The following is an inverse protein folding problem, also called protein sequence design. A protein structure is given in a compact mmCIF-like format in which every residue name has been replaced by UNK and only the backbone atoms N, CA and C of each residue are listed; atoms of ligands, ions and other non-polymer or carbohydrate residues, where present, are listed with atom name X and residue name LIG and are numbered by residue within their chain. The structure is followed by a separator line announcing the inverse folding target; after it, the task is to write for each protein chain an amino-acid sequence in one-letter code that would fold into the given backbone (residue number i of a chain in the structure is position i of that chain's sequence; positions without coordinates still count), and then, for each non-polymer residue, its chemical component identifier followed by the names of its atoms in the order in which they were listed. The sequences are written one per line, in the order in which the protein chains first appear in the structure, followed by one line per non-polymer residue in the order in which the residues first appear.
data_IF_067151974095
#
_entry.id   IF_067151974095
#
_cell.length_a   1.000
_cell.length_b   1.000
_cell.length_c   1.000
_cell.angle_alpha   90.00
_cell.angle_beta   90.00
_cell.angle_gamma   90.00
#
_symmetry.space_group_name_H-M   'P 1'
#
loop_
_entity.id
_entity.type
_entity.pdbx_description
1 polymer ?
#
# COMPACT_ATOMS: atom_id res chain seq x y z
N UNK A 1 -9.63 3.05 -28.51
CA UNK A 1 -8.11 3.42 -27.96
C UNK A 1 -8.28 3.92 -26.01
N UNK A 2 -7.41 2.77 -25.72
CA UNK A 2 -7.72 2.75 -24.27
C UNK A 2 -6.05 2.24 -23.60
N UNK A 3 -5.27 3.16 -24.22
CA UNK A 3 -3.72 2.89 -23.83
C UNK A 3 -3.03 3.87 -22.70
N UNK A 4 -3.60 4.80 -22.99
CA UNK A 4 -3.28 6.04 -22.32
C UNK A 4 -3.57 6.07 -20.65
N UNK A 5 -4.63 5.37 -20.10
CA UNK A 5 -4.73 5.54 -18.67
C UNK A 5 -4.05 5.36 -17.62
N UNK A 6 -3.34 4.04 -18.20
CA UNK A 6 -2.36 3.91 -17.19
C UNK A 6 -0.53 4.27 -18.11
N UNK A 7 -0.82 4.63 -17.91
CA UNK A 7 0.75 5.41 -18.78
C UNK A 7 1.25 6.49 -18.35
N UNK A 8 -0.32 7.56 -18.06
CA UNK A 8 -0.27 8.22 -17.28
C UNK A 8 -0.24 8.75 -15.98
N UNK A 9 -0.76 7.15 -15.64
CA UNK A 9 -0.62 7.40 -14.14
C UNK A 9 0.93 6.87 -13.58
N UNK A 10 1.36 6.11 -14.22
CA UNK A 10 2.91 5.32 -14.36
C UNK A 10 4.07 6.91 -13.99
N UNK A 11 3.45 7.66 -15.02
CA UNK A 11 3.94 9.05 -15.52
C UNK A 11 4.05 9.16 -14.25
N UNK A 12 3.14 9.61 -13.37
CA UNK A 12 2.70 10.94 -12.77
C UNK A 12 3.39 10.92 -11.05
N UNK A 13 2.95 9.08 -10.78
CA UNK A 13 3.62 8.51 -10.21
C UNK A 13 5.59 7.94 -10.18
N UNK A 14 6.14 8.14 -11.45
CA UNK A 14 7.55 8.24 -11.20
C UNK A 14 8.11 9.74 -11.34
N UNK A 15 7.18 10.73 -11.76
CA UNK A 15 7.72 12.23 -11.14
C UNK A 15 7.31 12.13 -9.72
N UNK A 16 6.35 12.02 -9.40
CA UNK A 16 6.33 12.19 -8.08
C UNK A 16 7.23 11.53 -7.19
N UNK A 17 7.63 10.23 -7.43
CA UNK A 17 8.97 9.57 -6.88
C UNK A 17 9.82 10.28 -7.06
N UNK A 18 10.88 10.80 -8.31
CA UNK A 18 11.55 11.88 -8.66
C UNK A 18 11.80 12.94 -7.30
N UNK A 19 10.64 13.67 -7.24
CA UNK A 19 10.47 15.11 -6.27
C UNK A 19 10.74 14.26 -4.87
N UNK A 20 10.22 13.42 -4.67
CA UNK A 20 10.52 12.95 -3.04
C UNK A 20 11.74 12.05 -2.48
N UNK A 21 12.16 11.73 -3.73
CA UNK A 21 13.82 11.12 -3.60
C UNK A 21 14.64 12.82 -2.94
N UNK A 22 14.49 13.78 -4.24
CA UNK A 22 15.29 14.78 -4.39
C UNK A 22 14.85 15.53 -3.08
N UNK A 23 13.95 15.81 -2.32
CA UNK A 23 13.38 15.80 -1.10
C UNK A 23 13.68 15.43 -0.17
N UNK A 24 13.76 14.17 -0.34
CA UNK A 24 14.46 13.30 0.94
C UNK A 24 16.36 13.47 0.99
N UNK A 25 16.58 13.84 0.07
CA UNK A 25 18.15 13.85 -0.15
C UNK A 25 18.34 14.91 0.60
N UNK A 26 17.61 16.49 0.29
CA UNK A 26 17.73 17.56 0.93
C UNK A 26 17.38 17.27 2.52
N UNK A 27 16.24 16.87 2.87
CA UNK A 27 16.14 16.73 4.19
C UNK A 27 16.97 15.58 5.07
N UNK A 28 17.63 14.59 4.33
CA UNK A 28 18.85 13.92 4.85
C UNK A 28 19.97 14.39 4.71
N UNK A 29 20.79 15.80 3.77
CA UNK A 29 22.13 16.46 4.12
C UNK A 29 21.17 17.71 5.34
N UNK A 30 20.48 18.40 5.44
CA UNK A 30 20.00 19.28 6.56
C UNK A 30 19.65 18.88 7.82
N UNK A 31 19.38 17.32 7.90
CA UNK A 31 19.52 16.46 9.11
C UNK A 31 20.94 16.56 9.74
N UNK A 32 21.96 15.82 8.71
CA UNK A 32 23.06 15.50 8.84
C UNK A 32 23.62 17.36 9.88
N UNK A 33 24.09 18.13 9.18
CA UNK A 33 23.44 19.74 9.38
C UNK A 33 23.42 19.64 10.45
N UNK A 34 22.12 19.45 11.26
CA UNK A 34 21.66 19.97 12.58
C UNK A 34 21.97 19.12 13.19
N UNK A 35 22.61 17.64 13.16
CA UNK A 35 23.05 17.01 14.33
C UNK A 35 24.02 17.61 14.40
N UNK A 36 25.40 17.81 13.52
CA UNK A 36 26.37 18.60 13.67
C UNK A 36 25.88 20.06 14.61
N UNK A 37 25.15 20.41 14.64
CA UNK A 37 24.81 22.11 15.38
C UNK A 37 24.43 21.20 16.50
N UNK A 38 23.63 20.32 16.61
CA UNK A 38 23.05 19.83 18.10
C UNK A 38 24.17 20.08 19.08
N UNK A 39 25.24 19.04 18.59
CA UNK A 39 26.51 18.79 18.85
C UNK A 39 27.62 19.73 19.48
N UNK A 40 27.44 20.74 18.88
CA UNK A 40 28.17 22.07 18.85
C UNK A 40 27.40 22.98 19.98
N UNK A 41 25.82 22.62 20.25
CA UNK A 41 25.21 23.21 21.18
C UNK A 41 24.71 24.45 20.89
N UNK A 42 24.89 24.66 19.17
CA UNK A 42 23.88 25.34 18.44
C UNK A 42 22.63 25.31 18.26
N UNK A 43 22.40 24.59 18.23
CA UNK A 43 20.52 24.80 18.33
C UNK A 43 20.14 23.84 19.18
N UNK A 44 19.02 24.14 19.67
CA UNK A 44 18.45 23.74 21.09
C UNK A 44 17.75 22.21 20.59
N UNK A 45 17.39 21.47 22.16
CA UNK A 45 16.65 20.05 21.34
C UNK A 45 15.62 20.28 20.90
N UNK A 46 14.54 20.84 21.05
CA UNK A 46 13.57 21.23 20.61
C UNK A 46 13.49 21.53 19.15
N UNK A 47 14.37 22.29 18.60
CA UNK A 47 14.57 22.69 17.37
C UNK A 47 15.45 21.49 16.52
N UNK A 48 15.70 20.90 16.70
CA UNK A 48 16.90 19.30 16.08
C UNK A 48 15.50 18.39 16.07
N UNK A 49 15.49 18.30 17.63
CA UNK A 49 13.91 17.54 17.38
C UNK A 49 12.69 18.09 16.45
N UNK A 50 12.68 19.14 15.87
CA UNK A 50 11.70 19.14 14.66
C UNK A 50 11.93 18.47 13.62
N UNK A 51 13.42 18.90 13.62
CA UNK A 51 14.31 18.73 12.08
C UNK A 51 14.21 17.11 11.91
N UNK A 52 14.41 16.48 13.40
CA UNK A 52 14.39 14.73 12.97
C UNK A 52 12.98 14.82 12.87
N UNK A 53 12.10 14.90 13.13
CA UNK A 53 10.52 14.88 12.86
C UNK A 53 10.24 14.72 11.02
N UNK A 54 10.67 15.62 11.15
CA UNK A 54 10.48 16.24 9.39
C UNK A 54 10.87 15.51 8.59
N UNK A 55 12.61 14.89 8.77
CA UNK A 55 13.36 13.68 8.39
C UNK A 55 12.51 12.47 8.13
N UNK A 56 12.06 12.29 9.28
CA UNK A 56 10.63 10.99 9.72
C UNK A 56 10.05 10.42 8.95
N UNK A 57 9.26 12.08 8.80
CA UNK A 57 8.11 12.04 7.97
C UNK A 57 8.39 11.69 5.87
N UNK A 58 9.54 12.52 5.80
CA UNK A 58 9.73 12.35 4.48
C UNK A 58 10.22 10.82 4.14
N UNK A 59 10.93 10.55 5.16
CA UNK A 59 11.48 8.94 4.99
C UNK A 59 10.49 7.66 4.43
N UNK A 60 8.97 8.37 5.77
CA UNK A 60 7.69 7.66 5.39
C UNK A 60 7.17 7.77 4.21
N UNK A 61 7.17 9.03 3.82
CA UNK A 61 6.53 9.27 2.61
C UNK A 61 7.37 8.22 1.53
N UNK A 62 8.80 8.71 1.32
CA UNK A 62 9.19 7.68 0.74
C UNK A 62 8.90 6.37 0.20
N UNK A 63 8.91 5.79 1.35
CA UNK A 63 8.14 4.46 1.22
C UNK A 63 7.18 3.99 0.56
N UNK A 64 6.32 4.74 1.67
CA UNK A 64 4.76 4.75 0.38
C UNK A 64 5.05 5.07 -0.92
N UNK A 65 5.05 6.19 -1.49
CA UNK A 65 5.43 5.52 -2.60
C UNK A 65 6.33 4.80 -3.69
N UNK A 66 7.29 4.43 -3.12
CA UNK A 66 7.97 3.11 -3.72
C UNK A 66 7.04 2.04 -3.55
N UNK A 67 5.94 1.48 -2.93
CA UNK A 67 5.29 0.53 -2.94
C UNK A 67 4.02 1.23 -3.92
N UNK A 68 3.16 1.99 -3.93
CA UNK A 68 3.00 2.84 -5.33
C UNK A 68 3.77 2.43 -6.76
N UNK A 69 4.57 2.63 -6.73
CA UNK A 69 5.65 2.14 -7.79
C UNK A 69 5.04 0.53 -8.50
N UNK A 70 5.71 -0.12 -6.79
CA UNK A 70 5.88 -1.76 -7.55
C UNK A 70 4.56 -1.99 -7.40
N UNK A 71 3.48 -1.34 -7.31
CA UNK A 71 1.87 -2.08 -7.95
C UNK A 71 1.54 -1.72 -9.06
N UNK A 72 1.71 -0.26 -9.94
CA UNK A 72 1.38 -0.08 -10.89
C UNK A 72 2.61 -0.64 -11.73
N UNK A 73 4.15 -0.69 -11.63
CA UNK A 73 4.64 -1.53 -12.43
C UNK A 73 4.24 -3.18 -13.20
N UNK A 74 3.69 -3.77 -11.42
CA UNK A 74 3.17 -5.49 -11.43
C UNK A 74 1.35 -4.68 -12.19
N UNK A 75 1.00 -3.95 -12.09
CA UNK A 75 -0.41 -4.19 -12.94
C UNK A 75 -0.41 -3.48 -14.66
N UNK A 76 0.85 -2.90 -14.88
CA UNK A 76 1.27 -2.06 -16.44
C UNK A 76 2.11 -3.77 -16.77
N UNK A 77 2.63 -4.52 -16.65
CA UNK A 77 3.24 -5.76 -16.62
C UNK A 77 1.99 -6.34 -17.01
N UNK A 78 1.51 -7.02 -15.83
CA UNK A 78 -0.10 -7.49 -16.26
C UNK A 78 -0.99 -7.54 -16.88
N UNK A 79 -1.44 -6.27 -17.64
CA UNK A 79 -2.37 -5.98 -18.03
C UNK A 79 -1.46 -5.93 -19.84
N UNK A 80 0.10 -5.85 -20.04
CA UNK A 80 0.56 -5.90 -21.07
C UNK A 80 0.79 -7.05 -21.15
N UNK A 81 0.92 -8.29 -20.70
CA UNK A 81 0.69 -9.80 -21.27
C UNK A 81 -0.94 -9.57 -21.46
N UNK A 82 -1.88 -9.97 -20.48
CA UNK A 82 -3.14 -10.45 -21.07
C UNK A 82 -3.69 -9.56 -22.45
N UNK A 83 -2.65 -8.63 -23.19
CA UNK A 83 -3.09 -7.96 -24.29
C UNK A 83 -1.99 -8.45 -25.71
N UNK A 84 -1.66 -9.42 -25.21
CA UNK A 84 -0.54 -10.74 -25.80
C UNK A 84 -2.06 -11.37 -26.96
N UNK A 85 -1.98 -10.83 -27.34
CA UNK A 85 -2.75 -11.04 -28.95
C UNK A 85 -1.71 -12.11 -29.69
N UNK A 86 -2.14 -13.84 -29.32
CA UNK A 86 -2.16 -14.64 -30.62
C UNK A 86 -1.95 -13.98 -31.79
N UNK A 87 -1.29 -13.68 -32.62
CA UNK A 87 -1.84 -13.51 -34.15
C UNK A 87 -2.50 -15.00 -34.60
N UNK A 88 -3.73 -15.54 -34.43
CA UNK A 88 -4.70 -16.33 -35.07
C UNK A 88 -4.27 -16.09 -36.37
N UNK A 89 -3.52 -17.39 -36.88
CA UNK A 89 -3.81 -16.52 -38.49
C UNK A 89 -5.02 -16.51 -39.46
N UNK A 90 -5.03 -16.27 -40.49
CA UNK A 90 -6.43 -15.77 -41.20
C UNK A 90 -7.03 -17.39 -41.64
N UNK A 91 -8.19 -17.53 -41.67
CA UNK A 91 -9.01 -18.58 -42.25
C UNK A 91 -8.63 -18.91 -43.59
N UNK A 92 -7.89 -19.74 -43.85
CA UNK A 92 -7.59 -19.98 -45.58
C UNK A 92 -9.05 -20.77 -46.05
N UNK A 93 -9.52 -19.50 -46.70
CA UNK A 93 -10.51 -19.99 -47.73
C UNK A 93 -10.14 -21.50 -48.75
N UNK A 94 -10.76 -22.16 -48.51
CA UNK A 94 -10.85 -23.56 -49.31
C UNK A 94 -12.04 -24.09 -49.27
N UNK A 95 -12.85 -23.76 -50.22
CA UNK A 95 -13.88 -24.22 -50.92
C UNK A 95 -13.80 -26.21 -51.26
N UNK A 96 -14.37 -26.23 -50.79
CA UNK A 96 -15.26 -27.81 -51.29
C UNK A 96 -16.46 -28.10 -50.62
N UNK A 97 -17.66 -28.02 -50.91
CA UNK A 97 -18.74 -28.90 -51.04
C UNK A 97 -19.14 -30.24 -50.00
N UNK A 98 -20.35 -30.34 -49.70
CA UNK A 98 -21.58 -30.64 -49.66
C UNK A 98 -21.72 -32.18 -48.74
N UNK A 99 -22.86 -32.28 -47.76
CA UNK A 99 -23.00 -33.20 -47.51
C UNK A 99 -22.54 -33.24 -45.68
N UNK A 100 -23.57 -33.60 -44.66
CA UNK A 100 -23.94 -34.52 -43.77
C UNK A 100 -25.03 -33.66 -42.33
N UNK A 101 -26.06 -34.05 -42.38
CA UNK A 101 -26.96 -33.93 -41.45
C UNK A 101 -26.52 -34.09 -39.80
N UNK A 102 -26.64 -33.18 -38.79
CA UNK A 102 -27.11 -33.44 -37.70
C UNK A 102 -26.92 -32.52 -36.70
N UNK A 103 -28.44 -33.16 -36.33
CA UNK A 103 -29.67 -32.13 -35.23
C UNK A 103 -29.01 -32.49 -33.75
N UNK A 104 -29.11 -31.58 -33.17
CA UNK A 104 -29.99 -31.00 -31.98
C UNK A 104 -29.09 -29.65 -31.25
N UNK A 105 -30.66 -29.51 -30.85
CA UNK A 105 -30.82 -27.96 -30.32
C UNK A 105 -31.17 -28.47 -29.00
N UNK A 106 -30.29 -27.19 -27.60
CA UNK A 106 -31.16 -26.91 -27.06
C UNK A 106 -30.20 -25.72 -26.00
N UNK A 107 -30.91 -24.88 -25.94
CA UNK A 107 -31.29 -23.91 -24.83
C UNK A 107 -30.71 -23.84 -23.71
N UNK A 108 -30.16 -22.46 -23.18
CA UNK A 108 -30.97 -21.21 -22.15
C UNK A 108 -30.55 -21.65 -20.97
N UNK A 109 -30.00 -19.97 -20.27
CA UNK A 109 -30.96 -19.53 -19.73
C UNK A 109 -30.20 -17.84 -19.44
N UNK A 110 -30.58 -16.95 -19.56
CA UNK A 110 -29.87 -15.40 -19.04
C UNK A 110 -29.93 -15.23 -17.77
N UNK A 111 -29.28 -14.28 -17.16
CA UNK A 111 -29.80 -13.57 -15.94
C UNK A 111 -28.69 -13.41 -14.96
N UNK A 112 -27.85 -12.23 -14.64
CA UNK A 112 -27.47 -11.32 -13.42
C UNK A 112 -28.11 -11.33 -12.71
N UNK A 113 -27.92 -11.09 -11.15
CA UNK A 113 -27.55 -10.00 -10.66
C UNK A 113 -26.78 -9.95 -8.97
N UNK A 114 -25.99 -8.87 -9.05
CA UNK A 114 -25.46 -8.88 -7.81
C UNK A 114 -26.49 -8.78 -6.46
N UNK A 115 -25.42 -8.85 -5.32
CA UNK A 115 -25.48 -7.96 -4.02
C UNK A 115 -24.71 -8.98 -3.27
N UNK A 116 -24.21 -7.14 -2.60
CA UNK A 116 -22.64 -7.20 -1.56
C UNK A 116 -23.71 -7.22 0.08
N UNK A 117 -22.22 -7.14 1.05
CA UNK A 117 -22.43 -6.92 2.14
C UNK A 117 -22.73 -7.99 3.35
N UNK A 118 -21.77 -8.87 4.28
CA UNK A 118 -21.91 -8.07 5.54
C UNK A 118 -20.69 -8.33 6.74
N UNK A 119 -19.90 -7.72 7.31
CA UNK A 119 -19.11 -8.36 7.97
C UNK A 119 -19.38 -8.66 9.10
N UNK A 120 -19.16 -9.81 10.02
CA UNK A 120 -19.57 -10.16 11.18
C UNK A 120 -18.52 -10.15 12.32
N UNK A 121 -18.28 -9.57 12.97
CA UNK A 121 -17.23 -9.25 14.05
C UNK A 121 -17.11 -10.88 14.49
N UNK A 122 -15.83 -11.02 14.67
CA UNK A 122 -15.20 -12.82 15.47
C UNK A 122 -15.45 -12.40 16.62
N UNK A 123 -16.34 -12.94 17.53
CA UNK A 123 -16.21 -12.97 19.02
C UNK A 123 -15.15 -13.49 19.55
N UNK A 124 -14.34 -12.96 20.16
CA UNK A 124 -12.79 -13.28 20.94
C UNK A 124 -13.49 -13.78 22.18
N UNK A 125 -12.68 -14.48 22.77
CA UNK A 125 -13.16 -15.19 24.24
C UNK A 125 -12.67 -14.14 25.67
N UNK A 126 -13.36 -13.74 26.55
CA UNK A 126 -13.45 -13.01 27.55
C UNK A 126 -12.33 -14.12 28.73
N UNK A 127 -10.99 -13.63 28.69
CA UNK A 127 -10.37 -13.86 29.82
C UNK A 127 -10.44 -13.10 29.85
N UNK A 128 -10.66 -12.91 32.01
CA UNK A 128 -10.49 -11.66 32.92
C UNK A 128 -9.50 -11.70 32.29
N UNK A 129 -8.73 -10.61 31.99
CA UNK A 129 -7.39 -10.46 32.27
C UNK A 129 -7.52 -9.59 33.83
N UNK A 130 -6.32 -10.38 34.99
CA UNK A 130 -6.14 -9.35 35.75
C UNK A 130 -5.04 -8.02 35.20
N UNK A 131 -5.70 -7.08 36.34
CA UNK A 131 -5.50 -5.86 36.13
C UNK A 131 -4.81 -5.08 37.85
N UNK A 132 -3.77 -4.29 37.41
CA UNK A 132 -3.00 -3.67 38.76
C UNK A 132 -3.32 -1.86 38.60
N UNK A 133 -2.98 -1.25 39.54
CA UNK A 133 -3.13 -0.02 39.17
C UNK A 133 -1.51 0.60 39.35
N UNK A 134 -1.56 1.77 38.36
CA UNK A 134 -0.11 2.24 38.15
C UNK A 134 0.84 2.76 39.47
N UNK A 135 1.77 2.49 39.96
CA UNK A 135 2.50 3.10 41.27
C UNK A 135 2.47 4.90 40.87
N UNK A 136 2.90 4.61 39.70
CA UNK A 136 2.76 6.79 39.95
C UNK A 136 1.73 7.80 39.63
N UNK A 137 0.41 6.94 38.32
CA UNK A 137 -0.33 7.75 38.00
C UNK A 137 -1.77 7.30 38.18
N UNK A 138 -1.87 6.18 38.83
CA UNK A 138 -3.13 5.37 39.37
C UNK A 138 -3.88 4.70 38.29
N UNK A 139 -2.98 4.66 37.03
CA UNK A 139 -4.43 4.36 35.77
C UNK A 139 -4.36 2.89 36.00
N UNK A 140 -4.87 1.98 35.24
CA UNK A 140 -5.24 0.86 35.07
C UNK A 140 -4.92 -0.16 34.16
N UNK A 141 -3.92 -0.70 34.53
CA UNK A 141 -2.90 -1.78 33.57
C UNK A 141 -2.98 -2.95 33.29
N UNK A 142 -2.80 -3.92 32.69
CA UNK A 142 -2.56 -5.11 33.23
C UNK A 142 -1.68 -5.74 34.55
N UNK A 143 -1.37 -6.88 35.11
CA UNK A 143 -1.26 -7.10 35.75
C UNK A 143 0.47 -7.41 35.08
N UNK A 144 0.27 -8.10 34.21
CA UNK A 144 1.67 -8.47 33.64
C UNK A 144 2.42 -7.04 33.01
N UNK A 145 2.26 -5.85 32.93
CA UNK A 145 3.04 -4.88 32.14
C UNK A 145 3.93 -4.24 33.18
N UNK A 146 4.99 -4.39 32.74
CA UNK A 146 6.17 -3.94 33.15
C UNK A 146 6.38 -2.09 32.71
N UNK A 147 5.86 -2.05 31.94
CA UNK A 147 5.73 -0.64 31.92
C UNK A 147 4.27 0.44 31.83
N UNK A 148 4.12 1.82 32.57
CA UNK A 148 2.91 2.12 32.40
C UNK A 148 2.68 2.64 30.56
N UNK A 149 1.20 2.62 30.38
CA UNK A 149 0.98 2.97 28.98
C UNK A 149 0.29 4.04 29.58
N UNK A 150 0.31 5.10 30.25
CA UNK A 150 -0.18 6.29 30.19
C UNK A 150 0.87 7.16 30.85
N UNK A 151 2.01 7.28 31.95
CA UNK A 151 3.19 7.96 32.15
C UNK A 151 4.30 7.31 31.98
N UNK A 152 4.73 6.04 31.17
CA UNK A 152 5.61 5.27 30.76
C UNK A 152 6.62 4.41 31.75
N UNK A 153 6.42 5.23 33.25
CA UNK A 153 7.08 4.87 33.89
C UNK A 153 7.00 3.12 34.10
N UNK A 154 7.80 1.96 34.86
CA UNK A 154 8.21 0.76 35.25
C UNK A 154 6.86 0.58 36.60
N UNK A 155 6.27 -0.23 36.21
CA UNK A 155 5.44 -1.11 37.33
C UNK A 155 5.00 -2.59 37.86
#
# INVERSE_FOLDING_TARGET
MSVGANDDSLRVVAEKLKQLTDDTQEQYEAFIDATQLYKKGNVNQKDFLAKLADYLIGMTSLNFIAIQVLFEVKLAIQTNLSKGQIPVPPPSKTGRDMEGVGLVDVRKTAGVVADSSQMTPLSSPTRSAKVKSCIVCASTIPDQAKFCNKCGNSQ
#
